data_IF_765751364291
#
_entry.id   IF_765751364291
#
_cell.length_a   1.000
_cell.length_b   1.000
_cell.length_c   1.000
_cell.angle_alpha   90.00
_cell.angle_beta   90.00
_cell.angle_gamma   90.00
#
_symmetry.space_group_name_H-M   'P 1'
#
loop_
_entity.id
_entity.type
_entity.pdbx_description
1 polymer ?
#
# COMPACT_ATOMS: atom_id res chain seq x y z
N UNK A 1 -19.00 -7.62 -8.77
CA UNK A 1 -18.04 -6.66 -10.02
C UNK A 1 -18.68 -6.88 -11.21
N UNK A 2 -19.11 -8.48 -11.99
CA UNK A 2 -19.29 -8.82 -13.20
C UNK A 2 -20.69 -7.94 -13.50
N UNK A 3 -21.74 -8.66 -12.55
CA UNK A 3 -23.17 -7.56 -12.84
C UNK A 3 -23.31 -6.76 -12.88
N UNK A 4 -22.41 -5.80 -11.94
CA UNK A 4 -22.73 -4.48 -11.61
C UNK A 4 -21.94 -3.37 -12.59
N UNK A 5 -20.38 -3.93 -12.94
CA UNK A 5 -20.24 -3.30 -14.39
C UNK A 5 -20.73 -3.33 -15.85
N UNK A 6 -21.42 -4.27 -15.97
CA UNK A 6 -22.66 -4.63 -17.19
C UNK A 6 -23.66 -3.39 -17.14
N UNK A 7 -24.32 -3.06 -16.01
CA UNK A 7 -25.11 -2.28 -15.92
C UNK A 7 -24.64 -1.04 -16.33
N UNK A 8 -23.28 -0.31 -16.34
CA UNK A 8 -22.85 1.15 -15.88
C UNK A 8 -22.31 0.94 -17.23
N UNK A 9 -22.30 0.25 -18.57
CA UNK A 9 -21.87 0.25 -19.42
C UNK A 9 -22.55 1.38 -20.34
N UNK A 10 -22.09 2.18 -21.14
CA UNK A 10 -22.89 3.31 -21.45
C UNK A 10 -23.31 3.04 -23.03
N UNK A 11 -24.64 3.13 -23.64
CA UNK A 11 -24.83 2.56 -24.70
C UNK A 11 -25.11 3.00 -25.80
N UNK A 12 -24.04 4.29 -25.52
CA UNK A 12 -23.78 5.20 -27.09
C UNK A 12 -22.51 4.96 -27.32
N UNK A 13 -21.67 4.62 -26.49
CA UNK A 13 -20.26 4.49 -26.80
C UNK A 13 -19.62 2.69 -26.55
N UNK A 14 -20.31 1.97 -25.47
CA UNK A 14 -20.05 0.60 -25.15
C UNK A 14 -18.78 0.57 -24.08
N UNK A 15 -18.87 2.26 -23.12
CA UNK A 15 -17.56 1.85 -22.10
C UNK A 15 -18.14 2.56 -20.92
N UNK A 16 -17.29 2.21 -19.85
CA UNK A 16 -17.72 2.32 -18.55
C UNK A 16 -17.06 3.84 -18.00
N UNK A 17 -17.88 5.01 -17.71
CA UNK A 17 -17.50 6.41 -17.54
C UNK A 17 -17.64 6.50 -15.91
N UNK A 18 -16.18 6.19 -14.96
CA UNK A 18 -16.10 6.70 -13.90
C UNK A 18 -16.74 8.48 -13.82
N UNK A 19 -16.26 8.34 -12.43
CA UNK A 19 -16.82 10.27 -11.62
C UNK A 19 -15.27 9.69 -10.75
N UNK A 20 -14.53 10.81 -11.15
CA UNK A 20 -13.17 11.03 -10.13
C UNK A 20 -13.99 12.25 -8.71
N UNK A 21 -13.88 11.77 -7.95
CA UNK A 21 -13.97 13.21 -6.65
C UNK A 21 -13.12 13.57 -6.61
N UNK A 22 -12.99 15.06 -6.59
CA UNK A 22 -11.08 16.09 -6.21
C UNK A 22 -11.59 16.36 -4.75
N UNK A 23 -12.81 16.76 -4.20
CA UNK A 23 -12.79 17.95 -3.35
C UNK A 23 -13.97 16.94 -1.92
N UNK A 24 -13.33 15.46 -1.92
CA UNK A 24 -14.26 14.79 -0.91
C UNK A 24 -13.39 13.80 0.20
N UNK A 25 -11.98 13.56 -0.30
CA UNK A 25 -11.59 13.01 1.01
C UNK A 25 -10.20 13.86 1.85
N UNK A 26 -10.23 13.38 2.60
CA UNK A 26 -9.62 14.80 3.87
C UNK A 26 -8.14 14.23 3.69
N UNK A 27 -7.52 13.72 2.85
CA UNK A 27 -6.08 13.26 2.77
C UNK A 27 -5.60 14.12 1.27
N UNK A 28 -6.80 14.90 0.50
CA UNK A 28 -6.59 15.04 -0.74
C UNK A 28 -5.88 13.63 -2.19
N UNK A 29 -6.86 12.35 -1.57
CA UNK A 29 -6.76 11.94 -3.13
C UNK A 29 -8.37 11.81 -3.52
N UNK A 30 -7.63 11.59 -4.67
CA UNK A 30 -9.33 11.38 -5.83
C UNK A 30 -10.17 10.10 -5.01
N UNK A 31 -11.52 10.19 -5.07
CA UNK A 31 -12.24 9.04 -4.96
C UNK A 31 -12.57 9.15 -6.58
N UNK A 32 -13.25 7.41 -6.58
CA UNK A 32 -14.14 7.11 -7.86
C UNK A 32 -15.32 6.72 -7.36
N UNK A 33 -16.46 6.79 -8.14
CA UNK A 33 -17.71 6.47 -8.15
C UNK A 33 -18.20 6.24 -9.12
N UNK A 34 -19.49 5.66 -9.52
CA UNK A 34 -20.75 5.46 -10.35
C UNK A 34 -19.76 4.98 -11.98
N UNK A 35 -19.01 4.07 -12.11
CA UNK A 35 -18.61 2.73 -10.81
C UNK A 35 -17.02 3.28 -10.44
N UNK A 36 -16.82 2.91 -9.26
CA UNK A 36 -15.57 2.71 -8.75
C UNK A 36 -14.55 2.34 -9.26
N UNK A 37 -13.23 2.68 -10.18
CA UNK A 37 -12.68 1.83 -10.80
C UNK A 37 -11.44 2.04 -10.11
N UNK A 38 -10.94 2.10 -8.99
CA UNK A 38 -10.38 2.40 -8.30
C UNK A 38 -10.06 1.25 -7.20
N UNK A 39 -11.07 0.35 -7.24
CA UNK A 39 -10.66 -1.16 -6.62
C UNK A 39 -11.28 -2.12 -7.39
N UNK A 40 -11.08 -2.14 -8.70
CA UNK A 40 -11.27 -3.17 -9.55
C UNK A 40 -9.94 -4.34 -8.75
N UNK A 41 -10.93 -5.69 -8.63
CA UNK A 41 -9.96 -6.89 -7.93
C UNK A 41 -8.40 -6.95 -8.82
N UNK A 42 -7.47 -7.54 -7.97
CA UNK A 42 -6.44 -8.43 -8.39
C UNK A 42 -5.51 -8.96 -7.24
N UNK A 43 -5.92 -8.88 -5.94
CA UNK A 43 -5.07 -9.87 -4.79
C UNK A 43 -5.43 -11.47 -5.34
N UNK A 44 -6.67 -11.60 -6.06
CA UNK A 44 -6.80 -13.17 -5.84
C UNK A 44 -7.35 -13.71 -7.56
N UNK A 45 -6.14 -14.59 -8.29
CA UNK A 45 -6.41 -15.16 -9.63
C UNK A 45 -8.20 -14.96 -10.20
N UNK A 46 -8.93 -15.10 -9.03
CA UNK A 46 -10.46 -15.58 -9.84
C UNK A 46 -11.09 -13.47 -10.55
N UNK A 47 -10.35 -12.59 -9.26
CA UNK A 47 -10.50 -11.20 -9.34
C UNK A 47 -9.06 -10.52 -10.36
N UNK A 48 -8.33 -11.54 -10.28
CA UNK A 48 -7.53 -10.88 -11.91
C UNK A 48 -8.23 -10.90 -13.21
N UNK A 49 -9.06 -12.13 -12.93
CA UNK A 49 -9.44 -12.18 -14.51
C UNK A 49 -10.74 -10.91 -14.94
N UNK A 50 -10.94 -10.64 -13.44
CA UNK A 50 -12.03 -9.20 -13.77
C UNK A 50 -11.20 -7.93 -14.51
N UNK A 51 -10.07 -8.21 -14.72
CA UNK A 51 -9.14 -7.29 -15.25
C UNK A 51 -9.27 -7.42 -16.87
N UNK A 52 -9.12 -8.67 -16.95
CA UNK A 52 -8.84 -8.64 -18.59
C UNK A 52 -10.71 -7.88 -19.51
N UNK A 53 -11.26 -7.94 -18.96
CA UNK A 53 -12.69 -7.22 -19.44
C UNK A 53 -11.97 -5.08 -20.33
N UNK A 54 -10.72 -5.06 -19.15
CA UNK A 54 -10.84 -3.68 -19.90
C UNK A 54 -9.76 -3.90 -20.63
N UNK A 55 -10.25 -3.17 -21.70
CA UNK A 55 -9.48 -3.68 -23.60
C UNK A 55 -9.54 -2.06 -24.02
N UNK A 56 -8.00 -1.82 -24.81
CA UNK A 56 -8.63 -0.69 -25.78
C UNK A 56 -9.18 -0.23 -26.14
N UNK A 57 -9.97 0.53 -26.41
CA UNK A 57 -11.28 1.62 -26.66
C UNK A 57 -10.91 1.48 -28.07
N UNK A 58 -9.44 1.37 -28.87
CA UNK A 58 -9.37 1.32 -30.30
C UNK A 58 -9.00 0.13 -31.01
N UNK A 59 -9.18 -0.89 -32.00
CA UNK A 59 -8.09 -1.24 -32.82
C UNK A 59 -6.46 -1.32 -32.50
N UNK A 60 -5.94 -2.37 -32.48
CA UNK A 60 -4.39 -1.79 -32.29
C UNK A 60 -3.44 -0.95 -31.15
N UNK A 61 -4.63 -0.11 -30.39
CA UNK A 61 -4.03 0.19 -29.39
C UNK A 61 -3.53 -0.95 -27.94
N UNK A 62 -3.09 -0.43 -27.52
CA UNK A 62 -2.22 -0.49 -26.51
C UNK A 62 -2.35 -0.35 -24.91
N UNK A 63 -3.28 -0.74 -23.35
CA UNK A 63 -3.29 -0.01 -22.20
C UNK A 63 -1.85 0.28 -21.63
N UNK A 64 -1.07 1.01 -21.12
CA UNK A 64 0.17 1.20 -20.12
C UNK A 64 -0.51 1.28 -18.97
N UNK A 65 0.57 0.90 -18.39
CA UNK A 65 0.41 0.88 -16.76
C UNK A 65 1.78 1.35 -15.74
N UNK A 66 1.69 2.63 -15.29
CA UNK A 66 2.50 2.79 -14.41
C UNK A 66 2.40 3.36 -12.51
N UNK A 67 2.75 2.76 -11.97
CA UNK A 67 2.94 2.55 -10.77
C UNK A 67 4.13 3.32 -9.66
N UNK A 68 4.28 3.67 -8.60
CA UNK A 68 5.11 4.21 -8.27
C UNK A 68 5.43 3.37 -7.19
N UNK A 69 6.81 2.70 -7.15
CA UNK A 69 7.25 1.91 -6.07
C UNK A 69 7.48 2.58 -4.63
N UNK A 70 6.41 2.20 -3.94
CA UNK A 70 6.64 2.15 -2.53
C UNK A 70 6.67 3.76 -2.09
N UNK A 71 5.94 4.57 -3.02
CA UNK A 71 5.94 6.11 -3.05
C UNK A 71 5.57 6.80 -1.39
N UNK A 72 4.91 6.01 -0.51
CA UNK A 72 4.10 6.53 0.94
C UNK A 72 5.74 6.40 1.62
N UNK A 73 6.43 5.39 1.66
CA UNK A 73 7.49 4.75 2.23
C UNK A 73 9.09 6.04 1.95
N UNK A 74 8.68 6.27 0.54
CA UNK A 74 9.48 7.43 -0.81
C UNK A 74 9.33 9.04 0.35
N UNK A 75 8.03 9.25 0.81
CA UNK A 75 7.74 10.30 0.68
C UNK A 75 8.23 10.45 2.48
N UNK A 76 7.97 9.42 3.04
CA UNK A 76 7.96 9.14 4.75
C UNK A 76 9.19 9.54 5.35
N UNK A 77 10.41 8.82 4.25
CA UNK A 77 11.98 8.90 4.09
C UNK A 77 12.72 10.29 3.68
N UNK A 78 12.05 11.28 2.69
CA UNK A 78 11.88 12.36 2.64
C UNK A 78 12.02 13.71 4.26
N UNK A 79 10.38 13.79 4.32
CA UNK A 79 9.58 14.19 5.14
C UNK A 79 10.72 14.05 6.74
N UNK A 80 10.68 12.66 7.28
CA UNK A 80 11.34 12.36 8.26
C UNK A 80 12.91 12.46 8.06
N UNK A 81 13.45 12.90 7.68
CA UNK A 81 15.00 12.83 6.68
C UNK A 81 15.48 11.61 7.54
N UNK A 82 14.79 10.62 7.81
CA UNK A 82 15.69 9.56 8.29
C UNK A 82 16.72 9.08 6.96
N UNK A 83 18.38 8.73 7.63
CA UNK A 83 19.40 8.69 7.15
C UNK A 83 19.41 7.15 6.84
N UNK A 84 18.81 6.13 7.83
CA UNK A 84 19.09 4.61 7.14
C UNK A 84 18.05 4.56 5.68
N UNK A 85 16.78 4.74 6.36
CA UNK A 85 15.65 4.73 5.42
C UNK A 85 15.81 5.54 3.98
N UNK A 86 16.12 6.62 3.66
CA UNK A 86 16.74 7.19 2.37
C UNK A 86 17.98 6.56 2.03
N UNK A 87 19.33 5.66 2.64
CA UNK A 87 20.22 4.82 2.35
C UNK A 87 19.29 3.80 1.79
N UNK A 88 18.48 3.67 2.82
CA UNK A 88 17.79 1.85 1.97
C UNK A 88 16.92 2.38 0.46
N UNK A 89 16.54 3.36 0.50
CA UNK A 89 16.51 3.97 -0.83
C UNK A 89 16.95 3.78 -2.17
N UNK A 90 18.28 4.77 -1.43
CA UNK A 90 19.21 4.73 -2.50
C UNK A 90 20.08 3.32 -3.11
N UNK A 91 19.90 2.63 -2.60
CA UNK A 91 20.85 1.22 -2.52
C UNK A 91 19.42 0.25 -3.26
N UNK A 92 18.59 0.36 -3.07
CA UNK A 92 17.61 0.24 -3.96
C UNK A 92 16.63 -1.21 -3.24
N UNK A 93 17.33 -1.30 -1.96
CA UNK A 93 16.61 -2.50 -0.84
C UNK A 93 15.04 -1.95 -0.83
N UNK A 94 14.70 -3.59 -0.31
CA UNK A 94 13.16 -3.56 -0.19
C UNK A 94 12.66 -3.49 1.11
N UNK A 95 12.85 -2.15 1.70
CA UNK A 95 12.25 -2.41 2.81
C UNK A 95 11.14 -3.64 3.55
N UNK A 96 9.98 -3.84 2.76
CA UNK A 96 9.33 -4.87 2.83
C UNK A 96 9.79 -6.54 3.09
N UNK A 97 10.68 -6.76 2.38
CA UNK A 97 11.37 -7.39 2.39
C UNK A 97 12.26 -7.77 4.02
N UNK A 98 13.26 -6.59 3.61
CA UNK A 98 13.62 -6.88 5.38
C UNK A 98 12.84 -6.73 6.41
N UNK A 99 11.48 -5.83 6.37
CA UNK A 99 10.64 -6.09 7.79
C UNK A 99 10.34 -7.42 7.73
N UNK A 100 10.24 -8.32 6.79
CA UNK A 100 9.17 -9.73 6.50
C UNK A 100 10.47 -10.72 7.03
N UNK A 101 11.81 -10.37 6.99
CA UNK A 101 12.78 -11.20 7.55
C UNK A 101 12.89 -11.03 9.14
N UNK A 102 12.81 -9.99 9.74
CA UNK A 102 12.48 -9.39 11.21
C UNK A 102 11.30 -10.27 11.17
N UNK A 103 10.36 -10.17 11.08
CA UNK A 103 8.57 -10.39 11.45
C UNK A 103 8.26 -11.67 11.45
N UNK A 104 9.13 -12.57 10.68
CA UNK A 104 8.43 -14.21 10.32
C UNK A 104 9.83 -14.79 10.29
N UNK A 105 10.98 -14.35 10.69
CA UNK A 105 12.08 -14.52 11.51
C UNK A 105 13.02 -15.71 10.61
N UNK A 106 12.99 -15.19 9.28
CA UNK A 106 13.16 -15.71 8.15
C UNK A 106 14.49 -15.59 7.41
N UNK A 107 15.31 -15.71 6.79
CA UNK A 107 15.66 -15.48 5.81
C UNK A 107 15.74 -14.98 4.40
N UNK A 108 16.22 -13.77 3.65
CA UNK A 108 15.57 -13.50 2.09
C UNK A 108 15.41 -14.71 1.02
N UNK A 109 15.75 -15.64 0.88
CA UNK A 109 15.46 -16.60 0.43
C UNK A 109 14.04 -17.10 0.94
N UNK A 110 13.72 -17.22 1.77
CA UNK A 110 12.71 -17.78 2.60
C UNK A 110 11.55 -16.78 2.38
N UNK A 111 12.04 -15.61 2.27
CA UNK A 111 10.95 -14.41 2.15
C UNK A 111 9.71 -14.82 1.06
N UNK A 112 8.26 -15.48 1.58
CA UNK A 112 7.61 -15.71 -0.09
C UNK A 112 6.86 -14.09 -0.12
N UNK A 113 5.97 -14.37 -1.18
CA UNK A 113 5.58 -12.90 -1.97
C UNK A 113 4.43 -12.37 -0.78
N UNK A 114 3.33 -13.39 0.14
CA UNK A 114 2.65 -13.21 1.12
C UNK A 114 3.59 -12.55 2.57
N UNK A 115 4.68 -13.13 2.78
CA UNK A 115 5.32 -12.72 3.75
C UNK A 115 5.85 -10.73 3.48
N UNK A 116 6.11 -11.10 2.46
CA UNK A 116 6.45 -9.47 1.90
C UNK A 116 5.31 -8.54 1.83
N UNK A 117 4.09 -9.12 1.51
CA UNK A 117 3.13 -8.45 1.32
C UNK A 117 2.41 -7.72 2.69
N UNK A 118 2.30 -8.77 3.63
CA UNK A 118 2.13 -8.85 5.28
C UNK A 118 3.05 -7.89 5.98
N UNK A 119 4.15 -7.74 5.95
CA UNK A 119 5.22 -6.81 6.32
C UNK A 119 4.93 -5.72 5.51
N UNK A 120 4.00 -5.12 4.41
CA UNK A 120 3.94 -4.20 3.33
C UNK A 120 2.36 -3.54 4.17
N UNK A 121 1.38 -4.43 5.21
CA UNK A 121 0.40 -3.89 5.98
C UNK A 121 1.41 -3.34 7.19
N UNK A 122 1.80 -3.83 8.00
CA UNK A 122 2.85 -3.56 9.13
C UNK A 122 3.55 -2.85 8.87
N UNK A 123 4.49 -2.27 7.86
CA UNK A 123 5.03 -0.58 7.69
C UNK A 123 4.03 0.20 7.42
N UNK A 124 2.60 -0.08 6.85
CA UNK A 124 2.11 0.98 6.57
C UNK A 124 1.24 1.50 7.90
N UNK A 125 1.03 0.04 8.88
CA UNK A 125 0.28 0.04 10.54
C UNK A 125 1.17 1.49 10.78
N UNK A 126 2.38 0.81 11.15
CA UNK A 126 3.34 1.63 12.23
C UNK A 126 3.28 2.97 11.59
N UNK A 127 3.39 3.52 9.96
CA UNK A 127 3.55 4.90 10.01
C UNK A 127 2.22 5.32 10.21
N UNK A 128 1.69 4.85 10.02
CA UNK A 128 -0.23 5.69 10.38
C UNK A 128 -0.50 5.23 12.13
N UNK A 129 0.10 5.33 12.54
CA UNK A 129 0.58 4.99 14.25
C UNK A 129 -0.65 3.96 14.50
N UNK A 130 -0.82 2.84 14.16
CA UNK A 130 -1.21 1.32 14.39
C UNK A 130 -0.37 1.20 16.11
N UNK A 131 -1.61 0.67 16.96
CA UNK A 131 -0.94 0.26 18.29
C UNK A 131 -0.80 -1.23 17.95
N UNK A 132 -0.04 -1.27 18.95
CA UNK A 132 0.71 -3.16 19.41
C UNK A 132 -0.50 -3.50 19.20
N UNK A 133 -1.67 -3.10 19.56
CA UNK A 133 -2.59 -4.22 19.69
C UNK A 133 -3.34 -4.62 18.00
N UNK A 134 -3.45 -3.05 17.54
CA UNK A 134 -3.75 -3.57 16.10
C UNK A 134 -2.87 -4.17 15.36
N UNK A 135 -1.54 -4.08 15.88
CA UNK A 135 -0.86 -5.02 14.93
C UNK A 135 -0.85 -6.33 15.28
N UNK A 136 -1.03 -6.73 16.58
CA UNK A 136 -0.95 -8.45 17.00
C UNK A 136 -2.00 -8.77 16.32
N UNK A 137 -3.11 -8.19 15.72
CA UNK A 137 -4.29 -8.94 15.34
C UNK A 137 -3.96 -9.12 14.04
N UNK A 138 -3.03 -8.14 13.20
CA UNK A 138 -2.97 -8.46 11.65
C UNK A 138 -1.82 -9.24 11.32
N UNK A 139 -1.63 -9.43 12.24
CA UNK A 139 0.01 -10.51 12.52
C UNK A 139 -0.51 -11.69 13.05
N UNK A 140 -1.46 -12.09 13.80
CA UNK A 140 -1.73 -13.23 14.47
C UNK A 140 -0.90 -13.17 15.23
N UNK A 141 -0.48 -12.47 15.83
CA UNK A 141 1.09 -12.67 16.82
C UNK A 141 0.67 -11.75 18.42
N UNK A 142 1.71 -12.34 19.41
CA UNK A 142 1.14 -11.55 21.00
C UNK A 142 1.39 -10.49 20.71
N UNK A 143 0.68 -9.52 21.55
CA UNK A 143 1.09 -7.98 21.69
C UNK A 143 2.38 -7.66 22.08
N UNK A 144 2.82 -8.62 23.30
CA UNK A 144 4.14 -8.24 23.79
C UNK A 144 5.26 -8.51 21.95
N UNK A 145 4.90 -9.16 21.14
CA UNK A 145 5.80 -9.37 20.05
C UNK A 145 5.56 -8.33 19.12
N UNK A 146 4.35 -7.85 18.94
CA UNK A 146 4.12 -6.86 17.87
C UNK A 146 4.79 -5.37 18.58
N UNK A 147 4.65 -5.03 19.64
CA UNK A 147 5.18 -4.36 20.76
C UNK A 147 6.87 -3.96 20.28
N UNK A 148 7.46 -5.47 20.19
CA UNK A 148 8.91 -5.59 20.25
C UNK A 148 9.33 -5.14 18.84
N UNK A 149 8.23 -5.17 17.69
CA UNK A 149 8.25 -5.01 16.76
C UNK A 149 7.89 -3.84 15.81
N UNK A 150 7.21 -2.97 16.72
CA UNK A 150 7.40 -1.62 16.46
C UNK A 150 8.77 -0.79 17.18
N UNK A 151 9.02 -1.18 17.98
CA UNK A 151 10.31 -0.66 19.09
C UNK A 151 11.76 -1.18 18.10
N UNK A 152 11.76 -1.81 17.61
CA UNK A 152 13.04 -2.28 16.83
C UNK A 152 12.75 -1.75 15.13
N UNK A 153 11.55 -1.61 15.03
CA UNK A 153 11.14 -0.59 13.71
C UNK A 153 12.07 0.84 13.92
N UNK A 154 11.68 1.59 14.92
CA UNK A 154 11.78 2.98 15.07
C UNK A 154 13.40 2.89 15.52
N UNK A 155 13.78 1.76 16.11
CA UNK A 155 15.75 1.57 16.11
C UNK A 155 16.03 1.38 15.26
N UNK A 156 15.87 0.97 14.20
CA UNK A 156 16.55 1.07 12.72
C UNK A 156 16.05 2.36 11.91
N UNK A 157 15.15 3.04 12.31
CA UNK A 157 14.59 4.26 11.54
C UNK A 157 14.33 5.52 12.61
N UNK A 158 14.91 5.95 13.14
CA UNK A 158 15.00 6.42 14.44
C UNK A 158 14.67 7.73 13.84
N UNK A 159 14.74 8.54 12.87
CA UNK A 159 14.14 9.55 12.17
C UNK A 159 12.81 9.73 11.91
N UNK A 160 11.84 8.58 11.91
CA UNK A 160 10.78 8.14 11.64
C UNK A 160 9.84 8.99 12.80
N UNK A 161 10.67 7.93 13.71
CA UNK A 161 10.19 7.96 15.51
C UNK A 161 9.88 9.63 15.65
N UNK A 162 10.85 10.09 15.62
CA UNK A 162 11.35 11.69 15.82
C UNK A 162 10.33 12.68 14.84
N UNK A 163 9.92 12.82 13.75
CA UNK A 163 8.68 12.60 12.83
C UNK A 163 7.75 12.79 13.51
N UNK A 164 7.13 11.41 13.71
CA UNK A 164 5.68 11.15 14.92
C UNK A 164 5.92 11.28 15.51
N UNK A 165 6.53 11.96 16.47
CA UNK A 165 6.38 12.42 17.82
C UNK A 165 6.50 13.70 17.40
N UNK A 166 7.18 14.34 17.13
CA UNK A 166 7.06 16.17 16.16
C UNK A 166 5.24 16.12 15.49
N UNK A 167 5.36 15.79 15.65
CA UNK A 167 3.76 16.06 13.97
C UNK A 167 2.71 15.83 14.98
N UNK A 168 2.50 15.16 16.31
CA UNK A 168 1.92 14.69 16.83
C UNK A 168 1.43 16.27 17.96
N UNK A 169 2.34 16.34 18.32
CA UNK A 169 3.10 18.12 19.27
C UNK A 169 2.50 19.08 18.40
N UNK A 170 2.66 19.25 16.95
CA UNK A 170 2.20 20.26 16.26
C UNK A 170 0.75 20.32 16.49
N UNK A 171 0.23 19.20 16.43
CA UNK A 171 -1.24 18.96 15.92
C UNK A 171 -2.06 19.31 17.12
#
# INVERSE_FOLDING_TARGET
YIEGLIKEVHPEDGKVHTRFMQALTSTGRLSSTDPNLQNIPIRLEEGRKIRKAFVPSREGWLLFSADYSQIELRVLAHMSKDKNLVEAFKQGMDIHTRTAMEVFHVSHDEVTPNMRRAAKAVNFGIIYGISDYGLSQNLDISRKEAGEFIEKYFQSFPGVKEYMDNIVREA
#
